data_IF_724799230387
#
_entry.id   IF_724799230387
#
_cell.length_a   1.000
_cell.length_b   1.000
_cell.length_c   1.000
_cell.angle_alpha   90.00
_cell.angle_beta   90.00
_cell.angle_gamma   90.00
#
_symmetry.space_group_name_H-M   'P 1'
#
loop_
_entity.id
_entity.type
_entity.pdbx_description
1 polymer ?
#
# COMPACT_ATOMS: atom_id res chain seq x y z
N UNK A 1 -2.42 13.80 -42.78
CA UNK A 1 -2.29 14.68 -41.75
C UNK A 1 -2.74 14.16 -40.66
N UNK A 2 -1.72 14.32 -39.32
CA UNK A 2 -2.00 13.66 -38.05
C UNK A 2 -2.75 13.35 -37.24
N UNK A 3 -3.18 12.44 -37.21
CA UNK A 3 -3.91 12.26 -35.22
C UNK A 3 -3.40 11.60 -34.81
N UNK A 4 -2.57 11.77 -34.01
CA UNK A 4 -2.39 11.13 -32.94
C UNK A 4 -3.28 11.02 -31.95
N UNK A 5 -3.69 9.37 -32.00
CA UNK A 5 -4.85 9.15 -30.84
C UNK A 5 -3.95 9.02 -29.59
N UNK A 6 -4.13 10.45 -28.78
CA UNK A 6 -3.84 10.45 -27.32
C UNK A 6 -3.84 9.06 -26.39
N UNK A 7 -3.07 7.82 -26.35
CA UNK A 7 -3.55 7.01 -25.16
C UNK A 7 -3.62 7.85 -23.78
N UNK A 8 -4.79 7.35 -23.33
CA UNK A 8 -4.95 7.22 -21.57
C UNK A 8 -3.75 7.05 -20.78
N UNK A 9 -3.18 8.40 -20.69
CA UNK A 9 -2.05 7.86 -19.61
C UNK A 9 -2.29 7.09 -18.20
N UNK A 10 -1.86 5.83 -17.82
CA UNK A 10 -2.21 5.24 -17.24
C UNK A 10 -2.32 5.75 -16.07
N UNK A 11 -3.53 5.93 -15.35
CA UNK A 11 -4.50 6.62 -13.81
C UNK A 11 -3.46 5.50 -12.86
N UNK A 12 -2.72 5.84 -12.32
CA UNK A 12 -1.86 5.60 -11.43
C UNK A 12 -1.79 4.06 -10.81
N UNK A 13 -1.14 3.09 -11.38
CA UNK A 13 -1.33 1.49 -11.34
C UNK A 13 -1.56 1.33 -9.60
N UNK A 14 -2.90 0.61 -9.51
CA UNK A 14 -3.28 0.05 -8.12
C UNK A 14 -1.91 -0.15 -7.51
N UNK A 15 -1.90 0.78 -6.46
CA UNK A 15 -0.75 1.01 -5.37
C UNK A 15 -0.45 -0.73 -4.91
N UNK A 16 1.16 -1.21 -5.54
CA UNK A 16 1.03 -2.50 -4.71
C UNK A 16 1.28 -2.38 -3.28
N UNK A 17 1.88 -3.23 -2.32
CA UNK A 17 2.11 -3.37 -1.07
C UNK A 17 3.86 -2.39 -0.92
N UNK A 18 4.66 -2.65 -1.37
CA UNK A 18 5.81 -2.44 -1.80
C UNK A 18 5.47 -0.63 -2.12
N UNK A 19 4.98 -0.42 -3.58
CA UNK A 19 4.44 0.74 -4.06
C UNK A 19 4.58 2.30 -2.73
N UNK A 20 3.38 1.45 -2.01
CA UNK A 20 2.68 2.40 -1.12
C UNK A 20 3.74 2.48 0.37
N UNK A 21 4.20 1.60 0.49
CA UNK A 21 5.49 1.56 1.32
C UNK A 21 6.91 2.48 0.88
N UNK A 22 7.31 2.50 -0.20
CA UNK A 22 7.79 3.45 -0.67
C UNK A 22 7.50 4.66 -1.08
N UNK A 23 6.06 4.95 -1.03
CA UNK A 23 5.35 6.42 -1.03
C UNK A 23 5.63 6.66 0.29
N UNK A 24 5.15 6.12 1.40
CA UNK A 24 5.35 6.02 2.58
C UNK A 24 6.60 6.99 3.37
N UNK A 25 7.43 6.11 3.09
CA UNK A 25 9.09 6.12 3.29
C UNK A 25 9.61 7.60 2.77
N UNK A 26 9.32 8.06 1.81
CA UNK A 26 9.38 9.41 0.76
C UNK A 26 8.75 10.79 1.56
N UNK A 27 7.58 10.36 1.66
CA UNK A 27 6.62 11.29 2.69
C UNK A 27 7.20 11.92 3.59
N UNK A 28 7.48 10.81 4.68
CA UNK A 28 8.27 10.49 6.20
C UNK A 28 9.70 11.16 6.28
N UNK A 29 10.59 10.84 5.29
CA UNK A 29 11.76 11.61 4.80
C UNK A 29 11.72 12.78 4.50
N UNK A 30 10.44 13.36 3.90
CA UNK A 30 10.08 15.14 3.24
C UNK A 30 9.95 15.94 4.77
N UNK A 31 8.79 14.96 5.50
CA UNK A 31 8.80 15.95 6.48
C UNK A 31 9.45 15.63 7.91
N UNK A 32 10.60 15.09 8.06
CA UNK A 32 11.28 15.32 8.86
C UNK A 32 12.57 16.14 8.42
N UNK A 33 12.81 16.17 6.86
CA UNK A 33 13.82 17.17 6.37
C UNK A 33 13.49 18.77 6.57
N UNK A 34 12.19 18.97 7.66
CA UNK A 34 11.92 20.77 8.39
C UNK A 34 11.48 21.57 7.18
N UNK A 35 11.66 21.10 6.00
CA UNK A 35 11.46 22.52 5.31
C UNK A 35 10.16 22.63 4.42
N UNK A 36 9.30 21.87 5.41
CA UNK A 36 7.89 21.66 4.11
C UNK A 36 6.51 23.21 4.14
N UNK A 37 5.98 23.64 3.68
CA UNK A 37 5.22 24.75 4.63
C UNK A 37 4.10 23.83 4.97
N UNK A 38 3.50 24.95 5.79
CA UNK A 38 2.41 24.23 6.89
C UNK A 38 1.37 23.77 6.20
N UNK A 39 0.93 24.14 5.02
CA UNK A 39 0.01 24.02 4.03
C UNK A 39 -0.04 22.58 3.55
N UNK A 40 1.36 22.14 3.37
CA UNK A 40 1.67 20.75 2.78
C UNK A 40 1.87 19.93 3.97
N UNK A 41 1.99 19.95 4.67
CA UNK A 41 2.17 19.26 6.44
C UNK A 41 0.99 18.48 6.10
N UNK A 42 -0.66 18.98 6.32
CA UNK A 42 -1.69 18.59 6.57
C UNK A 42 -2.27 17.61 5.18
N UNK A 43 -1.60 18.24 4.08
CA UNK A 43 -1.87 17.18 3.01
C UNK A 43 -0.85 15.49 3.33
N UNK A 44 0.59 16.10 3.39
CA UNK A 44 1.29 15.17 3.99
C UNK A 44 0.90 14.25 4.51
N UNK A 45 0.19 14.96 6.28
CA UNK A 45 -0.08 13.75 6.69
C UNK A 45 -1.28 12.80 6.46
N UNK A 46 -2.48 13.47 5.49
CA UNK A 46 -3.40 13.18 4.86
C UNK A 46 -3.18 11.33 3.77
N UNK A 47 -1.85 12.37 3.43
CA UNK A 47 -1.61 11.22 2.27
C UNK A 47 -0.91 9.56 3.14
N UNK A 48 0.14 9.97 4.32
CA UNK A 48 0.64 9.11 4.85
C UNK A 48 -0.42 8.19 5.57
N UNK A 49 -1.85 9.06 6.27
CA UNK A 49 -2.64 7.63 6.76
C UNK A 49 -3.46 7.12 5.66
N UNK A 50 -3.43 7.64 4.79
CA UNK A 50 -3.75 6.75 4.17
C UNK A 50 -3.16 5.29 3.70
N UNK A 51 -1.87 5.77 3.06
CA UNK A 51 -0.70 5.16 2.59
C UNK A 51 -0.70 3.71 4.25
N UNK A 52 -0.25 4.48 5.13
CA UNK A 52 -0.54 3.33 6.65
C UNK A 52 -1.73 2.48 6.44
N UNK A 53 -2.94 2.70 5.87
CA UNK A 53 -3.84 2.05 5.97
C UNK A 53 -4.07 1.02 4.93
N UNK A 54 -3.95 1.36 3.93
CA UNK A 54 -3.39 0.39 2.80
C UNK A 54 -2.45 -0.78 2.48
N UNK A 55 -1.16 -0.72 3.27
CA UNK A 55 -0.05 -0.99 3.96
C UNK A 55 -0.77 -2.43 5.17
N UNK A 56 -1.90 -2.05 5.97
CA UNK A 56 -2.04 -2.54 7.26
C UNK A 56 -3.28 -3.52 6.56
N UNK A 57 -4.16 -3.41 6.00
CA UNK A 57 -4.86 -3.90 5.47
C UNK A 57 -4.47 -4.75 4.11
N UNK A 58 -3.46 -4.76 3.36
CA UNK A 58 -2.65 -5.68 2.77
C UNK A 58 -2.36 -6.86 3.75
N UNK A 59 -1.35 -6.69 4.52
CA UNK A 59 -1.10 -7.47 5.81
C UNK A 59 -2.11 -8.29 5.95
N UNK A 60 -3.58 -7.57 6.70
CA UNK A 60 -4.44 -8.55 7.36
C UNK A 60 -5.14 -9.08 6.32
N UNK A 61 -5.12 -8.79 5.21
CA UNK A 61 -5.36 -9.49 4.13
C UNK A 61 -4.28 -11.24 3.82
N UNK A 62 -3.12 -10.80 3.63
CA UNK A 62 -2.35 -11.81 4.11
C UNK A 62 -2.13 -12.75 5.49
N UNK A 63 -2.76 -12.37 6.07
CA UNK A 63 -2.66 -13.39 8.03
C UNK A 63 -3.89 -13.83 7.41
N UNK A 64 -4.96 -13.30 6.73
CA UNK A 64 -6.40 -14.00 6.75
C UNK A 64 -6.18 -15.48 6.11
N UNK A 65 -5.23 -15.40 4.98
CA UNK A 65 -5.30 -16.14 3.85
C UNK A 65 -4.39 -16.88 4.37
N UNK A 66 -3.35 -16.95 4.92
CA UNK A 66 -2.28 -17.75 6.04
C UNK A 66 -3.10 -18.76 7.09
N UNK A 67 -4.21 -18.59 7.74
CA UNK A 67 -4.94 -18.98 8.41
C UNK A 67 -5.76 -19.92 7.74
N UNK A 68 -6.18 -19.36 7.09
CA UNK A 68 -7.47 -20.73 6.31
C UNK A 68 -6.60 -21.65 5.88
N UNK A 69 -5.07 -21.61 5.28
CA UNK A 69 -4.51 -22.55 4.61
C UNK A 69 -4.53 -23.60 5.46
N UNK A 70 -3.48 -22.91 6.75
CA UNK A 70 -3.29 -23.63 8.14
C UNK A 70 -4.36 -24.59 8.69
N UNK A 71 -5.37 -23.87 8.82
CA UNK A 71 -6.75 -24.54 9.37
C UNK A 71 -7.12 -25.45 8.16
N UNK A 72 -7.61 -25.44 6.34
CA UNK A 72 -7.29 -26.07 5.94
C UNK A 72 -6.00 -27.80 5.69
N UNK A 73 -5.18 -27.55 6.51
CA UNK A 73 -4.19 -28.50 6.67
C UNK A 73 -4.01 -28.92 7.50
N UNK A 74 -4.79 -28.96 9.01
CA UNK A 74 -4.96 -29.73 10.20
C UNK A 74 -5.81 -30.75 9.63
N UNK A 75 -5.21 -32.23 9.50
CA UNK A 75 -5.52 -33.12 9.29
C UNK A 75 -5.30 -33.56 10.82
N UNK A 76 -6.35 -34.13 11.26
CA UNK A 76 -6.59 -35.00 12.33
C UNK A 76 -5.26 -35.80 12.47
N UNK A 77 -4.10 -35.31 13.42
CA UNK A 77 -2.94 -36.51 13.47
C UNK A 77 -3.94 -37.69 14.58
N UNK A 78 -4.58 -39.40 13.58
CA UNK A 78 -4.87 -40.20 13.99
C UNK A 78 -3.24 -41.29 13.96
N UNK A 79 -2.61 -40.66 15.10
CA UNK A 79 -1.54 -41.92 15.22
C UNK A 79 -2.70 -43.43 15.60
N UNK A 80 -2.29 -43.85 15.04
CA UNK A 80 -2.47 -45.69 15.01
C UNK A 80 -1.49 -46.00 15.78
#
# INVERSE_FOLDING_TARGET
MAKTASAPAPEKAASSYEDALSELERLVAAMEGGQLPLDKLLDNYRRGAELLNLCRARLEAVEVQVKVLEDGQLKPWTAS
#
